data_IF_030335314540
#
_entry.id   IF_030335314540
#
_cell.length_a   1.000
_cell.length_b   1.000
_cell.length_c   1.000
_cell.angle_alpha   90.00
_cell.angle_beta   90.00
_cell.angle_gamma   90.00
#
_symmetry.space_group_name_H-M   'P 1'
#
loop_
_entity.id
_entity.type
_entity.pdbx_description
1 polymer ?
#
# COMPACT_ATOMS: atom_id res chain seq x y z
N UNK A 1 -6.94 8.50 -14.85
CA UNK A 1 -6.38 8.16 -13.87
C UNK A 1 -5.63 6.78 -14.65
N UNK A 2 -4.30 7.04 -15.85
CA UNK A 2 -3.44 5.79 -16.59
C UNK A 2 -2.48 4.96 -15.68
N UNK A 3 -2.55 3.85 -14.73
CA UNK A 3 -1.31 3.59 -14.08
C UNK A 3 -0.29 2.84 -14.96
N UNK A 4 0.66 3.58 -15.14
CA UNK A 4 1.67 2.60 -16.25
C UNK A 4 2.54 1.67 -15.45
N UNK A 5 2.45 0.52 -15.45
CA UNK A 5 3.76 -0.29 -14.69
C UNK A 5 4.51 -0.95 -15.51
N UNK A 6 6.00 -0.71 -15.86
CA UNK A 6 6.68 -1.11 -16.33
C UNK A 6 7.18 -1.86 -15.56
N UNK A 7 7.36 -3.00 -15.85
CA UNK A 7 8.71 -4.38 -15.57
C UNK A 7 9.87 -4.06 -16.15
N UNK A 8 11.06 -5.18 -15.66
CA UNK A 8 12.54 -4.92 -16.03
C UNK A 8 12.65 -5.52 -17.47
N UNK A 9 11.99 -5.60 -18.39
CA UNK A 9 11.88 -6.82 -19.25
C UNK A 9 11.67 -5.36 -20.81
N UNK A 10 11.03 -4.36 -20.53
CA UNK A 10 10.56 -3.95 -22.03
C UNK A 10 9.80 -3.92 -22.15
N UNK A 11 8.50 -4.89 -22.02
CA UNK A 11 7.56 -5.46 -22.28
C UNK A 11 6.55 -4.68 -21.69
N UNK A 12 5.25 -3.49 -22.19
CA UNK A 12 4.51 -2.66 -21.42
C UNK A 12 3.42 -4.08 -21.19
N UNK A 13 2.72 -4.18 -19.88
CA UNK A 13 1.98 -4.92 -19.61
C UNK A 13 0.47 -4.92 -19.61
N UNK A 14 0.03 -3.17 -19.56
CA UNK A 14 -1.25 -2.31 -19.68
C UNK A 14 -1.40 -1.38 -20.52
N UNK A 15 -1.87 -1.63 -21.51
CA UNK A 15 -2.46 -0.66 -22.80
C UNK A 15 -4.35 -0.51 -22.54
N UNK A 16 -4.77 0.65 -22.46
CA UNK A 16 -6.13 0.68 -21.98
C UNK A 16 -6.46 0.72 -23.29
N UNK A 17 -6.22 0.66 -24.46
CA UNK A 17 -7.08 0.32 -25.87
C UNK A 17 -7.55 -0.90 -25.97
N UNK A 18 -6.48 -2.04 -25.70
CA UNK A 18 -6.48 -3.50 -25.98
C UNK A 18 -7.64 -4.15 -24.75
N UNK A 19 -8.16 -3.74 -24.08
CA UNK A 19 -8.65 -4.42 -22.96
C UNK A 19 -10.47 -4.14 -22.94
N UNK A 20 -10.62 -5.33 -23.86
CA UNK A 20 -12.51 -5.09 -23.37
C UNK A 20 -12.59 -5.42 -22.13
N UNK A 21 -13.87 -4.74 -21.54
CA UNK A 21 -13.98 -4.56 -20.35
C UNK A 21 -14.64 -5.75 -20.10
N UNK A 22 -13.68 -6.54 -19.32
CA UNK A 22 -14.89 -7.99 -18.42
C UNK A 22 -15.88 -7.48 -17.28
N UNK A 23 -16.52 -7.58 -17.35
CA UNK A 23 -18.07 -6.95 -16.44
C UNK A 23 -17.36 -8.12 -15.28
N UNK A 24 -16.51 -7.54 -14.08
CA UNK A 24 -16.32 -8.82 -13.35
C UNK A 24 -17.30 -8.27 -12.22
N UNK A 25 -18.72 -9.39 -12.05
CA UNK A 25 -19.32 -8.99 -11.25
C UNK A 25 -18.50 -9.34 -9.64
N UNK A 26 -18.75 -8.54 -8.95
CA UNK A 26 -17.85 -8.30 -7.40
C UNK A 26 -18.89 -8.80 -6.56
N UNK A 27 -18.89 -10.19 -6.89
CA UNK A 27 -20.00 -11.29 -5.86
C UNK A 27 -19.08 -11.99 -5.01
N UNK A 28 -19.30 -12.37 -3.73
CA UNK A 28 -18.35 -13.19 -3.05
C UNK A 28 -18.05 -12.42 -1.99
N UNK A 29 -17.06 -12.81 -1.05
CA UNK A 29 -16.38 -12.47 -0.37
C UNK A 29 -15.52 -11.24 -0.49
N UNK A 30 -15.39 -10.18 0.38
CA UNK A 30 -14.20 -9.44 -0.19
C UNK A 30 -13.08 -9.30 -0.88
N UNK A 31 -11.97 -10.53 -0.26
CA UNK A 31 -10.58 -10.62 -1.08
C UNK A 31 -11.22 -11.57 -2.07
N UNK A 32 -12.04 -12.17 -2.42
CA UNK A 32 -12.28 -13.21 -3.66
C UNK A 32 -12.85 -11.40 -4.81
N UNK A 33 -13.11 -10.97 -4.37
CA UNK A 33 -13.93 -9.33 -5.01
C UNK A 33 -12.95 -8.21 -5.65
N UNK A 34 -11.96 -8.37 -5.25
CA UNK A 34 -10.72 -7.63 -5.27
C UNK A 34 -9.10 -7.95 -4.87
N UNK A 35 -8.77 -9.19 -5.55
CA UNK A 35 -7.88 -9.68 -5.52
C UNK A 35 -6.59 -8.85 -4.96
N UNK A 36 -6.19 -8.14 -5.66
CA UNK A 36 -4.90 -7.52 -5.95
C UNK A 36 -4.72 -5.97 -5.13
N UNK A 37 -6.07 -6.32 -3.88
CA UNK A 37 -5.31 -4.76 -2.98
C UNK A 37 -5.51 -5.62 -1.28
N UNK A 38 -4.61 -4.32 -0.57
CA UNK A 38 -4.13 -5.04 0.55
C UNK A 38 -5.67 -4.35 1.20
N UNK A 39 -6.05 -5.43 2.03
CA UNK A 39 -7.82 -4.96 2.65
C UNK A 39 -6.78 -4.86 4.39
N UNK A 40 -7.72 -4.28 5.43
CA UNK A 40 -7.52 -4.92 6.83
C UNK A 40 -6.54 -5.66 7.26
N UNK A 41 -5.65 -6.07 7.73
CA UNK A 41 -5.30 -7.30 8.37
C UNK A 41 -5.98 -7.58 9.80
N UNK A 42 -6.25 -8.86 9.47
CA UNK A 42 -7.00 -9.48 10.72
C UNK A 42 -6.11 -9.20 12.22
N UNK A 43 -4.60 -9.91 11.91
CA UNK A 43 -3.69 -9.74 13.00
C UNK A 43 -3.04 -8.32 12.50
N UNK A 44 -2.82 -7.68 13.63
CA UNK A 44 -2.05 -6.85 13.82
C UNK A 44 -0.69 -6.75 14.13
N UNK A 45 0.42 -6.59 13.54
CA UNK A 45 1.97 -7.15 13.46
C UNK A 45 2.56 -5.37 14.03
N UNK A 46 2.17 -4.42 13.19
CA UNK A 46 3.14 -3.10 13.85
C UNK A 46 2.28 -2.38 14.60
N UNK A 47 2.26 -1.92 15.63
CA UNK A 47 1.99 -0.56 16.50
C UNK A 47 1.50 0.27 15.73
N UNK A 48 0.58 0.79 16.01
CA UNK A 48 -0.32 2.24 15.52
C UNK A 48 -1.00 2.66 16.51
N UNK A 49 -1.40 4.51 16.40
CA UNK A 49 -1.31 4.87 16.85
C UNK A 49 -3.05 5.60 16.93
N UNK A 50 -3.48 6.57 16.95
CA UNK A 50 -5.06 6.98 16.57
C UNK A 50 -4.72 8.68 16.75
N UNK A 51 -5.02 9.24 15.32
CA UNK A 51 -4.82 10.64 14.96
C UNK A 51 -6.21 11.14 14.75
N UNK A 52 -5.92 12.85 15.30
CA UNK A 52 -7.80 13.76 15.42
C UNK A 52 -7.52 13.79 13.84
N UNK A 53 -8.59 13.68 13.18
CA UNK A 53 -8.05 14.08 11.88
C UNK A 53 -9.14 15.68 11.38
N UNK A 54 -8.93 16.57 10.56
CA UNK A 54 -9.24 17.54 10.22
C UNK A 54 -10.54 18.02 10.65
N UNK A 55 -11.52 17.28 11.10
CA UNK A 55 -12.84 17.15 11.33
C UNK A 55 -13.17 17.02 12.73
N UNK A 56 -11.50 16.66 13.73
CA UNK A 56 -12.05 16.28 15.18
C UNK A 56 -12.32 15.27 15.04
N UNK A 57 -12.37 14.52 14.32
CA UNK A 57 -12.77 12.88 14.89
C UNK A 57 -11.37 12.07 15.20
N UNK A 58 -11.31 11.17 16.29
CA UNK A 58 -10.18 10.28 15.96
C UNK A 58 -10.09 9.17 15.26
N UNK A 59 -9.11 9.50 14.92
CA UNK A 59 -9.36 7.75 13.50
C UNK A 59 -7.96 6.65 14.08
N UNK A 60 -8.23 5.67 14.15
CA UNK A 60 -7.12 4.30 14.34
C UNK A 60 -6.50 4.42 13.28
N UNK A 61 -4.95 4.60 12.83
CA UNK A 61 -4.57 4.67 11.92
C UNK A 61 -4.06 2.90 11.05
N UNK A 62 -4.41 2.66 11.63
CA UNK A 62 -4.53 0.68 10.98
C UNK A 62 -5.09 0.15 9.73
N UNK A 63 -6.34 1.53 9.49
CA UNK A 63 -6.96 1.48 8.48
C UNK A 63 -6.64 2.35 7.07
N UNK A 64 -5.57 3.00 7.21
CA UNK A 64 -4.36 3.55 6.12
C UNK A 64 -4.11 2.51 4.89
N UNK A 65 -3.76 2.97 4.00
CA UNK A 65 -2.84 1.84 3.11
C UNK A 65 -1.62 2.01 3.48
N UNK A 66 -0.76 2.44 3.48
CA UNK A 66 0.74 2.13 4.59
C UNK A 66 0.76 0.91 5.03
N UNK A 67 -0.52 1.45 6.01
CA UNK A 67 0.02 0.54 6.92
C UNK A 67 -0.35 -1.16 6.58
N UNK A 68 -1.92 -1.16 5.78
CA UNK A 68 -2.55 -2.68 5.01
C UNK A 68 -1.36 -3.23 4.53
N UNK A 69 -0.88 -2.25 3.16
CA UNK A 69 0.15 -2.96 2.57
C UNK A 69 1.48 -3.73 3.26
N UNK A 70 1.81 -2.64 4.25
CA UNK A 70 3.25 -3.22 4.72
C UNK A 70 3.46 -4.60 5.84
N UNK A 71 2.17 -4.29 6.34
CA UNK A 71 1.28 -5.66 7.27
C UNK A 71 1.20 -6.32 6.53
N UNK A 72 0.67 -6.94 5.27
CA UNK A 72 0.59 -7.44 4.76
C UNK A 72 1.63 -8.49 3.76
N UNK A 73 2.50 -7.65 3.54
CA UNK A 73 4.04 -8.05 3.20
C UNK A 73 4.87 -8.40 4.64
N UNK A 74 4.37 -7.91 5.33
CA UNK A 74 5.74 -8.54 6.93
C UNK A 74 4.62 -9.94 7.05
N UNK A 75 3.00 -9.72 7.09
CA UNK A 75 2.62 -11.09 6.94
C UNK A 75 2.74 -12.57 6.31
N UNK A 76 3.30 -12.21 5.14
CA UNK A 76 3.57 -13.47 3.60
C UNK A 76 4.91 -13.37 4.09
N UNK A 77 6.17 -11.99 4.48
CA UNK A 77 7.39 -12.98 4.77
C UNK A 77 7.32 -14.01 5.74
N UNK A 78 6.30 -13.28 7.46
CA UNK A 78 7.22 -13.78 8.31
C UNK A 78 8.16 -13.69 9.40
N UNK A 79 8.85 -14.42 9.33
CA UNK A 79 10.42 -14.60 10.38
C UNK A 79 11.63 -14.33 8.88
N UNK A 80 11.10 -14.58 8.08
CA UNK A 80 12.31 -14.18 6.79
C UNK A 80 13.04 -12.67 6.73
N UNK A 81 13.87 -12.54 7.63
CA UNK A 81 14.63 -11.38 7.84
C UNK A 81 15.44 -11.26 7.01
N UNK A 82 15.91 -12.23 6.24
CA UNK A 82 16.49 -11.93 4.69
C UNK A 82 16.22 -11.82 3.98
N UNK A 83 14.47 -11.29 3.37
CA UNK A 83 14.35 -10.93 2.17
C UNK A 83 14.87 -9.75 1.93
N UNK A 84 15.14 -10.06 0.75
CA UNK A 84 15.78 -8.67 -0.28
C UNK A 84 14.52 -7.74 -0.86
N UNK A 85 14.41 -6.83 -1.70
CA UNK A 85 13.92 -6.49 -2.40
C UNK A 85 13.96 -4.51 -2.18
N UNK A 86 12.82 -3.95 -2.99
CA UNK A 86 12.28 -2.60 -2.73
C UNK A 86 11.11 -2.48 -2.99
N UNK A 87 10.37 -1.67 -1.70
CA UNK A 87 9.10 -1.55 -2.16
C UNK A 87 8.80 0.44 -1.79
N UNK A 88 8.13 0.41 -3.39
CA UNK A 88 8.11 1.59 -3.42
C UNK A 88 6.46 1.69 -3.58
N UNK A 89 6.21 3.28 -2.57
CA UNK A 89 5.07 3.69 -2.02
C UNK A 89 4.76 4.82 -2.84
N UNK A 90 4.16 5.42 -3.84
CA UNK A 90 3.48 6.20 -3.78
C UNK A 90 2.32 7.07 -3.06
N UNK A 91 2.12 8.28 -2.55
CA UNK A 91 1.29 8.91 -1.74
C UNK A 91 1.09 10.56 -2.10
N UNK A 92 -0.50 10.71 -2.20
CA UNK A 92 -0.52 12.24 -2.75
C UNK A 92 -0.04 12.84 -1.56
N UNK A 93 -0.14 12.64 -0.21
CA UNK A 93 -0.03 13.51 0.57
C UNK A 93 1.23 12.62 2.15
N UNK A 94 1.57 13.45 2.48
CA UNK A 94 3.24 12.40 3.29
C UNK A 94 2.40 11.47 3.76
N UNK A 95 2.91 10.66 4.77
CA UNK A 95 2.35 9.31 5.85
C UNK A 95 2.37 10.23 6.86
N UNK A 96 1.30 9.80 7.45
CA UNK A 96 0.75 10.65 9.03
C UNK A 96 2.02 10.21 9.98
N UNK A 97 2.11 10.34 11.24
CA UNK A 97 3.16 9.69 12.04
C UNK A 97 2.90 8.70 12.77
N UNK A 98 1.65 7.67 12.71
CA UNK A 98 1.41 6.38 12.59
C UNK A 98 2.07 5.48 11.68
N UNK A 99 1.86 6.04 10.24
CA UNK A 99 2.45 5.58 9.15
C UNK A 99 3.75 5.65 9.28
N UNK A 100 4.44 6.64 9.18
CA UNK A 100 5.68 6.52 9.48
C UNK A 100 6.42 5.61 10.31
N UNK A 101 5.81 5.47 11.91
CA UNK A 101 6.58 4.65 12.64
C UNK A 101 6.39 3.33 12.17
N UNK A 102 5.73 2.55 11.32
CA UNK A 102 4.99 1.56 10.88
C UNK A 102 6.07 1.16 10.03
N UNK A 103 6.56 2.57 8.94
CA UNK A 103 7.60 1.88 7.85
C UNK A 103 8.81 1.92 8.61
N UNK A 104 9.02 2.85 9.88
CA UNK A 104 10.40 2.82 10.47
C UNK A 104 10.59 1.14 11.13
N UNK A 105 9.43 0.90 11.80
CA UNK A 105 9.19 -0.72 12.62
C UNK A 105 8.99 -1.95 11.26
N UNK A 106 8.48 -2.10 10.32
CA UNK A 106 9.10 -2.58 8.94
C UNK A 106 10.55 -3.06 8.02
N UNK A 107 10.89 -1.38 7.99
CA UNK A 107 12.77 -1.58 7.38
C UNK A 107 13.55 -2.08 8.74
N UNK A 108 13.37 -1.97 9.96
CA UNK A 108 13.97 -2.30 11.29
C UNK A 108 13.51 -3.91 11.00
N UNK A 109 12.49 -4.63 10.75
CA UNK A 109 12.22 -6.32 10.90
C UNK A 109 12.52 -6.80 9.33
N UNK A 110 12.91 -5.90 8.56
CA UNK A 110 13.42 -6.69 7.40
C UNK A 110 14.36 -5.70 6.21
N UNK A 111 15.36 -5.67 7.20
CA UNK A 111 16.43 -4.58 7.10
C UNK A 111 17.42 -5.08 5.02
N UNK A 112 16.98 -5.72 4.40
CA UNK A 112 17.78 -6.21 3.32
C UNK A 112 16.52 -5.39 2.64
N UNK A 113 15.36 -4.89 2.88
CA UNK A 113 13.85 -4.49 2.18
C UNK A 113 14.32 -2.70 2.09
N UNK A 114 14.68 -1.99 0.76
CA UNK A 114 14.47 -0.65 0.29
C UNK A 114 13.15 0.02 0.63
N UNK A 115 12.87 0.95 1.16
CA UNK A 115 11.19 1.12 1.74
C UNK A 115 11.48 2.62 1.04
N UNK A 116 11.01 3.04 -0.50
CA UNK A 116 11.01 4.13 -0.49
C UNK A 116 9.86 5.04 -0.41
N UNK A 117 9.31 5.83 0.06
CA UNK A 117 8.14 7.00 -0.14
C UNK A 117 8.07 7.91 -1.04
N UNK A 118 7.44 8.13 -1.87
CA UNK A 118 7.55 8.73 -2.27
C UNK A 118 6.21 9.48 -2.52
N UNK A 119 6.13 11.20 -1.77
CA UNK A 119 4.95 11.70 -1.88
C UNK A 119 4.94 13.47 -2.70
N UNK A 120 3.81 13.42 -3.27
CA UNK A 120 3.54 14.62 -3.76
C UNK A 120 3.68 15.89 -3.11
N UNK A 121 3.93 16.25 -1.55
CA UNK A 121 3.91 17.23 -0.45
C UNK A 121 2.46 17.53 -0.16
N UNK A 122 1.53 16.59 -0.75
CA UNK A 122 -0.11 17.13 -0.50
C UNK A 122 -0.93 17.78 -1.84
N UNK A 123 -0.22 17.70 -2.78
CA UNK A 123 -0.74 18.30 -3.89
C UNK A 123 -0.96 17.26 -4.58
N UNK A 124 -2.88 17.27 -4.67
CA UNK A 124 -3.61 16.34 -5.28
C UNK A 124 -3.15 16.34 -7.09
N UNK A 125 -3.30 15.45 -7.76
CA UNK A 125 -2.68 14.85 -8.87
C UNK A 125 -4.40 15.00 -9.72
N UNK A 126 -4.45 15.73 -10.46
CA UNK A 126 -5.94 16.04 -10.76
C UNK A 126 -5.91 15.63 -12.86
N UNK A 127 -4.75 15.61 -12.76
CA UNK A 127 -5.05 15.16 -14.73
C UNK A 127 -3.74 13.93 -14.65
N UNK A 128 -4.47 13.06 -15.16
CA UNK A 128 -3.89 11.83 -15.73
C UNK A 128 -4.62 10.71 -16.65
#
# INVERSE_FOLDING_TARGET
>A
MKVLILSNEGKILFDLDTVGIVKVELTGRLPDRVPDISLKPKDEIFPYSTEVSAAGVPIARNIDTEYKILTEIATKLGNNNKAKGVVRLFTERPPCNSCSNVIDLFSKKYPLIDVEIIHNKGVMLINF
#
